data_IF_058947477146
#
_entry.id   IF_058947477146
#
_cell.length_a   1.000
_cell.length_b   1.000
_cell.length_c   1.000
_cell.angle_alpha   90.00
_cell.angle_beta   90.00
_cell.angle_gamma   90.00
#
_symmetry.space_group_name_H-M   'P 1'
#
loop_
_entity.id
_entity.type
_entity.pdbx_description
1 polymer ?
#
# COMPACT_ATOMS: atom_id res chain seq x y z
N UNK A 1 2.79 -52.66 26.32
CA UNK A 1 3.53 -53.89 26.55
C UNK A 1 2.52 -54.95 25.80
N UNK A 2 2.85 -55.83 24.34
CA UNK A 2 2.44 -56.64 23.97
C UNK A 2 1.09 -55.90 22.85
N UNK A 3 1.13 -56.28 22.01
CA UNK A 3 1.66 -58.02 21.48
C UNK A 3 2.24 -57.52 19.55
N UNK A 4 3.03 -58.31 19.14
CA UNK A 4 3.56 -58.51 17.96
C UNK A 4 2.88 -59.40 17.34
N UNK A 5 2.48 -59.27 16.27
CA UNK A 5 2.70 -60.75 14.90
C UNK A 5 2.87 -60.37 13.72
N UNK A 6 4.06 -60.52 13.66
CA UNK A 6 4.19 -60.58 11.89
C UNK A 6 3.46 -61.47 11.15
N UNK A 7 3.12 -61.62 9.78
CA UNK A 7 3.32 -62.79 8.94
C UNK A 7 3.31 -61.91 7.43
N UNK A 8 4.79 -62.36 7.14
CA UNK A 8 5.28 -61.83 5.46
C UNK A 8 4.61 -63.01 5.12
N UNK A 9 4.05 -62.55 3.29
CA UNK A 9 4.38 -63.43 2.46
C UNK A 9 4.50 -62.40 1.05
N UNK A 10 5.55 -63.06 0.17
CA UNK A 10 6.08 -62.86 -0.89
C UNK A 10 5.56 -63.43 -1.69
N UNK A 11 5.11 -63.11 -3.02
CA UNK A 11 4.28 -63.18 -4.17
C UNK A 11 5.18 -62.69 -5.48
N UNK A 12 6.16 -62.76 -5.82
CA UNK A 12 6.45 -62.45 -7.24
C UNK A 12 5.52 -62.90 -8.73
N UNK A 13 5.13 -62.26 -9.28
CA UNK A 13 4.45 -62.58 -10.48
C UNK A 13 4.54 -61.41 -11.69
N UNK A 14 5.43 -61.94 -12.51
CA UNK A 14 4.86 -60.96 -13.82
C UNK A 14 4.24 -61.35 -14.27
N UNK A 15 3.70 -60.05 -15.81
CA UNK A 15 3.08 -60.42 -16.26
C UNK A 15 2.78 -59.37 -17.06
N UNK A 16 3.23 -58.68 -18.45
CA UNK A 16 3.53 -57.46 -19.25
C UNK A 16 1.47 -56.91 -19.35
N UNK A 17 1.07 -55.47 -19.56
CA UNK A 17 0.24 -55.17 -20.52
C UNK A 17 1.08 -53.93 -21.02
N UNK A 18 1.00 -53.83 -22.21
CA UNK A 18 1.57 -52.37 -22.92
C UNK A 18 -0.18 -51.65 -23.45
N UNK A 19 -0.50 -50.40 -22.60
CA UNK A 19 -1.05 -49.93 -23.28
C UNK A 19 -0.73 -48.57 -23.18
N UNK A 20 -0.96 -48.04 -24.76
CA UNK A 20 -1.08 -46.64 -25.44
C UNK A 20 -1.98 -45.71 -24.61
N UNK A 21 -2.21 -44.66 -24.20
CA UNK A 21 -2.82 -44.00 -23.76
C UNK A 21 -2.42 -42.72 -23.58
N UNK A 22 -3.06 -41.78 -24.96
CA UNK A 22 -2.42 -40.09 -24.96
C UNK A 22 -2.75 -39.34 -23.66
N UNK A 23 -1.79 -38.32 -23.49
CA UNK A 23 -2.48 -37.84 -22.20
C UNK A 23 -2.89 -36.38 -23.55
N UNK A 24 -3.52 -36.27 -23.41
CA UNK A 24 -4.45 -34.67 -24.17
C UNK A 24 -4.17 -33.94 -23.19
N UNK A 25 -3.34 -33.26 -22.53
CA UNK A 25 -3.56 -31.86 -22.05
C UNK A 25 -4.16 -30.76 -22.45
N UNK A 26 -4.95 -30.71 -21.74
CA UNK A 26 -6.40 -30.06 -21.90
C UNK A 26 -5.62 -28.88 -21.27
N UNK A 27 -5.12 -27.93 -21.63
CA UNK A 27 -5.44 -26.74 -21.36
C UNK A 27 -6.93 -26.08 -20.83
N UNK A 28 -6.41 -26.09 -19.86
CA UNK A 28 -8.21 -25.22 -19.20
C UNK A 28 -7.27 -23.48 -18.74
N UNK A 29 -7.96 -23.07 -20.39
CA UNK A 29 -7.83 -21.60 -19.94
C UNK A 29 -8.84 -21.54 -19.00
N UNK A 30 -8.36 -21.04 -17.98
CA UNK A 30 -9.06 -20.83 -16.70
C UNK A 30 -10.02 -19.09 -16.98
N UNK A 31 -10.86 -19.24 -17.55
CA UNK A 31 -11.80 -18.00 -17.93
C UNK A 31 -12.10 -17.32 -16.39
N UNK A 32 -11.22 -16.23 -16.40
CA UNK A 32 -11.47 -15.68 -15.28
C UNK A 32 -12.54 -14.73 -14.96
N UNK A 33 -13.57 -15.25 -14.55
CA UNK A 33 -14.77 -14.45 -13.82
C UNK A 33 -14.76 -13.16 -14.49
N UNK A 34 -15.12 -12.80 -15.32
CA UNK A 34 -15.31 -11.28 -15.52
C UNK A 34 -15.74 -10.38 -14.26
N UNK A 35 -15.42 -9.77 -13.62
CA UNK A 35 -15.75 -9.21 -12.21
C UNK A 35 -16.80 -7.60 -12.41
N UNK A 36 -17.53 -7.72 -12.16
CA UNK A 36 -18.75 -6.96 -12.54
C UNK A 36 -18.33 -5.87 -11.47
N UNK A 37 -17.41 -5.19 -11.48
CA UNK A 37 -17.75 -3.08 -10.85
C UNK A 37 -18.50 -2.86 -11.54
N UNK A 38 -18.88 -2.18 -11.12
CA UNK A 38 -19.73 -1.02 -10.88
C UNK A 38 -19.55 0.20 -10.18
N UNK A 39 -20.17 1.56 -10.53
CA UNK A 39 -19.93 2.52 -10.15
C UNK A 39 -21.01 3.15 -9.03
N UNK A 40 -21.39 2.94 -7.73
CA UNK A 40 -22.08 3.37 -7.30
C UNK A 40 -23.07 4.90 -7.07
N UNK A 41 -23.54 5.94 -7.14
CA UNK A 41 -23.41 7.07 -6.79
C UNK A 41 -24.35 7.60 -5.97
N UNK A 42 -24.38 8.09 -5.05
CA UNK A 42 -24.92 8.32 -3.92
C UNK A 42 -25.12 10.49 -3.84
N UNK A 43 -26.41 10.47 -3.36
CA UNK A 43 -26.40 12.13 -3.12
C UNK A 43 -27.51 12.09 -1.33
N UNK A 44 -26.76 12.97 -0.75
CA UNK A 44 -27.69 13.19 0.36
C UNK A 44 -28.09 11.57 1.27
N UNK A 45 -26.78 10.66 1.28
CA UNK A 45 -26.50 9.39 1.75
C UNK A 45 -27.35 8.08 0.61
N UNK A 46 -28.43 8.59 -0.17
CA UNK A 46 -28.65 8.22 -0.78
C UNK A 46 -28.55 7.05 -2.09
N UNK A 47 -28.53 6.02 -2.50
CA UNK A 47 -27.73 5.69 -3.72
C UNK A 47 -28.89 6.16 -4.60
N UNK A 48 -28.55 6.64 -5.51
CA UNK A 48 -29.59 7.87 -6.67
C UNK A 48 -28.99 7.15 -8.35
N UNK A 49 -27.77 6.37 -8.19
CA UNK A 49 -27.57 5.52 -9.39
C UNK A 49 -26.41 4.55 -8.93
N UNK A 50 -26.32 3.39 -10.39
CA UNK A 50 -25.45 2.67 -9.99
C UNK A 50 -25.54 1.83 -12.13
N UNK A 51 -23.83 2.44 -12.00
CA UNK A 51 -23.64 2.29 -13.21
C UNK A 51 -22.88 1.13 -13.60
N UNK A 52 -23.00 0.26 -14.23
CA UNK A 52 -21.91 -1.04 -14.83
C UNK A 52 -20.60 -0.45 -15.34
N UNK A 53 -19.74 -0.69 -14.91
CA UNK A 53 -18.17 -0.62 -15.88
C UNK A 53 -18.18 -1.17 -17.15
N UNK A 54 -17.42 -0.35 -17.55
CA UNK A 54 -16.98 -0.95 -18.94
C UNK A 54 -15.04 -1.31 -18.53
N UNK A 55 -14.67 -2.06 -19.92
CA UNK A 55 -13.48 -2.86 -19.00
C UNK A 55 -12.39 -1.95 -19.31
N UNK A 56 -12.12 -0.66 -20.07
CA UNK A 56 -11.72 0.19 -20.09
C UNK A 56 -11.33 0.97 -18.67
N UNK A 57 -12.69 1.11 -17.91
CA UNK A 57 -12.87 1.73 -16.64
C UNK A 57 -12.32 0.62 -15.37
N UNK A 58 -12.68 -0.55 -15.82
CA UNK A 58 -12.42 -1.86 -14.68
C UNK A 58 -10.99 -2.09 -14.59
N UNK A 59 -9.98 -1.72 -16.04
CA UNK A 59 -8.47 -1.68 -16.09
C UNK A 59 -7.96 -0.35 -15.34
N UNK A 60 -8.42 0.72 -15.89
CA UNK A 60 -8.32 2.22 -14.67
C UNK A 60 -8.00 2.08 -13.46
N UNK A 61 -9.15 1.63 -13.02
CA UNK A 61 -9.36 1.41 -11.90
C UNK A 61 -8.76 0.07 -10.96
N UNK A 62 -8.36 -1.15 -11.47
CA UNK A 62 -7.40 -2.41 -11.11
C UNK A 62 -6.29 -1.69 -11.32
N UNK A 63 -5.53 -0.80 -11.86
CA UNK A 63 -4.18 -0.43 -11.99
C UNK A 63 -4.34 0.38 -11.12
N UNK A 64 -5.04 1.38 -10.81
CA UNK A 64 -4.91 2.52 -9.38
C UNK A 64 -4.69 1.81 -8.09
N UNK A 65 -5.29 0.75 -8.04
CA UNK A 65 -5.70 -0.11 -6.82
C UNK A 65 -4.17 -0.94 -6.75
N UNK A 66 -4.09 -1.23 -7.58
CA UNK A 66 -2.78 -2.36 -7.76
C UNK A 66 -1.53 -1.54 -6.89
N UNK A 67 -1.48 -0.23 -7.39
CA UNK A 67 -0.44 0.55 -7.43
C UNK A 67 -0.33 0.61 -5.69
N UNK A 68 -1.39 0.49 -5.23
CA UNK A 68 -1.45 0.67 -3.41
C UNK A 68 -0.37 -0.20 -2.64
N UNK A 69 -0.17 -1.39 -2.86
CA UNK A 69 0.72 -2.44 -2.33
C UNK A 69 2.13 -2.14 -2.56
N UNK A 70 2.60 -1.28 -3.30
CA UNK A 70 3.69 -0.64 -3.87
C UNK A 70 3.60 0.72 -3.17
N UNK A 71 3.46 0.98 -2.80
CA UNK A 71 3.17 2.93 -2.04
C UNK A 71 3.31 2.23 -0.75
N UNK A 72 2.72 1.02 -0.14
CA UNK A 72 3.02 0.82 1.29
C UNK A 72 4.56 0.21 1.29
N UNK A 73 5.10 -0.65 0.49
CA UNK A 73 6.39 -1.42 0.99
C UNK A 73 7.49 -0.07 0.51
N UNK A 74 7.26 1.19 -0.19
CA UNK A 74 8.20 2.09 -0.29
C UNK A 74 8.15 3.08 0.55
N UNK A 75 7.02 3.21 2.01
CA UNK A 75 6.88 3.79 3.19
C UNK A 75 7.57 3.04 4.25
N UNK A 76 7.98 2.07 4.06
CA UNK A 76 8.61 1.08 4.96
C UNK A 76 10.38 2.40 5.31
N UNK A 77 11.04 2.30 4.43
CA UNK A 77 12.50 3.19 4.79
C UNK A 77 11.81 4.23 4.96
N UNK A 78 10.96 4.94 4.99
CA UNK A 78 10.59 6.46 5.53
C UNK A 78 10.01 6.56 6.99
N UNK A 79 9.40 5.50 7.53
CA UNK A 79 8.72 4.91 8.73
C UNK A 79 10.29 4.76 9.45
N UNK A 80 11.29 4.16 9.25
CA UNK A 80 12.83 3.78 10.15
C UNK A 80 13.32 4.85 9.63
N UNK A 81 13.77 5.79 9.03
CA UNK A 81 14.05 7.02 9.00
C UNK A 81 13.47 8.06 9.78
N UNK A 82 12.10 8.37 10.32
CA UNK A 82 11.38 9.00 10.66
C UNK A 82 11.75 8.54 12.50
N UNK A 83 11.84 7.28 12.62
CA UNK A 83 12.32 6.99 14.16
C UNK A 83 13.83 7.15 14.45
N UNK A 84 14.46 7.28 13.29
CA UNK A 84 15.58 7.50 13.62
C UNK A 84 16.13 8.94 13.95
N UNK A 85 14.71 9.55 13.56
CA UNK A 85 15.47 11.42 13.66
C UNK A 85 14.61 11.74 14.74
N UNK A 86 13.76 10.83 15.29
CA UNK A 86 12.96 10.67 16.41
C UNK A 86 13.94 11.31 17.74
N UNK A 87 14.91 9.88 17.54
CA UNK A 87 15.67 10.08 18.60
C UNK A 87 17.08 11.51 18.27
N UNK A 88 17.01 11.78 17.31
CA UNK A 88 18.19 12.69 17.54
C UNK A 88 17.44 14.07 17.46
N UNK A 89 16.19 14.28 17.44
CA UNK A 89 14.83 15.27 17.97
C UNK A 89 15.20 15.65 19.42
N UNK A 90 14.90 14.46 19.69
CA UNK A 90 14.89 14.62 21.32
C UNK A 90 15.65 14.95 21.99
N UNK A 91 16.94 14.39 21.77
CA UNK A 91 18.50 15.01 21.98
C UNK A 91 18.47 16.72 21.55
N UNK A 92 18.47 16.98 20.56
CA UNK A 92 18.25 18.46 20.43
C UNK A 92 17.37 19.42 21.26
N UNK A 93 16.51 18.99 20.90
CA UNK A 93 15.24 19.88 22.23
C UNK A 93 15.79 19.92 23.44
N UNK A 94 16.03 18.48 23.89
CA UNK A 94 17.05 19.33 25.42
C UNK A 94 18.14 19.91 25.24
N UNK A 95 18.99 19.97 24.10
CA UNK A 95 20.08 21.06 24.11
C UNK A 95 19.82 22.47 24.04
N UNK A 96 18.81 22.43 23.28
CA UNK A 96 18.48 23.76 23.05
C UNK A 96 18.21 25.21 24.12
N UNK A 97 17.39 24.22 24.71
CA UNK A 97 17.17 24.76 26.59
C UNK A 97 18.54 25.03 27.40
N UNK A 98 20.04 24.33 27.42
CA UNK A 98 20.43 24.74 27.57
C UNK A 98 21.68 25.42 26.94
N UNK A 99 21.40 26.05 26.35
CA UNK A 99 22.37 26.94 24.99
C UNK A 99 22.47 28.45 25.66
N UNK A 100 21.34 28.94 26.49
CA UNK A 100 21.07 29.86 27.51
C UNK A 100 20.85 29.90 28.68
N UNK A 101 21.44 30.24 29.18
CA UNK A 101 21.12 30.64 30.92
C UNK A 101 21.36 31.75 31.31
N UNK A 102 20.04 32.46 32.02
CA UNK A 102 20.06 33.99 32.26
C UNK A 102 19.74 33.66 33.80
N UNK A 103 20.79 34.31 34.76
CA UNK A 103 20.81 34.31 36.33
C UNK A 103 21.27 35.55 36.67
N UNK A 104 20.90 36.01 37.49
CA UNK A 104 21.07 37.55 37.95
C UNK A 104 21.01 38.74 37.55
N UNK A 105 20.25 38.99 36.14
CA UNK A 105 20.57 40.21 35.06
C UNK A 105 21.46 39.61 33.95
N UNK A 106 22.47 38.58 34.16
CA UNK A 106 23.38 38.34 32.86
C UNK A 106 22.84 37.14 32.23
N UNK A 107 22.87 37.43 30.86
CA UNK A 107 22.77 36.04 29.81
C UNK A 107 24.13 35.61 29.42
N UNK A 108 24.09 33.84 29.91
CA UNK A 108 25.42 33.75 29.78
C UNK A 108 24.66 32.60 28.35
N UNK A 109 25.91 32.56 27.19
CA UNK A 109 25.77 31.80 26.06
C UNK A 109 26.97 30.55 26.39
N UNK A 110 26.05 29.13 26.17
CA UNK A 110 26.85 28.09 26.51
C UNK A 110 27.33 27.74 24.95
N UNK A 111 28.33 28.27 25.00
CA UNK A 111 29.10 28.18 23.73
C UNK A 111 29.25 26.09 22.78
N UNK A 112 29.98 25.39 24.15
CA UNK A 112 30.06 23.83 24.07
C UNK A 112 28.66 23.39 24.38
N UNK A 113 27.56 24.19 24.40
CA UNK A 113 25.92 23.35 24.23
C UNK A 113 25.66 23.61 22.95
N UNK A 114 25.86 25.10 21.79
CA UNK A 114 25.96 24.93 20.96
C UNK A 114 26.80 24.07 19.67
N UNK A 115 28.19 23.37 20.23
CA UNK A 115 28.47 22.67 19.47
C UNK A 115 28.46 21.30 19.10
N UNK A 116 27.36 20.92 20.43
CA UNK A 116 27.14 19.81 20.73
C UNK A 116 25.62 19.75 19.77
N UNK A 117 24.68 20.88 19.73
CA UNK A 117 23.42 21.16 18.79
C UNK A 117 23.83 21.00 17.46
N UNK A 118 24.98 21.63 16.93
CA UNK A 118 25.71 21.36 15.57
C UNK A 118 26.18 20.33 15.44
N UNK A 119 26.22 19.50 15.75
CA UNK A 119 26.67 17.78 15.97
C UNK A 119 25.39 17.01 16.09
N UNK A 120 24.03 17.42 16.33
CA UNK A 120 23.12 16.88 16.02
C UNK A 120 22.55 17.25 14.75
N UNK A 121 22.52 18.19 14.56
CA UNK A 121 21.95 18.44 13.64
C UNK A 121 22.39 18.18 12.34
N UNK A 122 24.07 18.16 12.10
CA UNK A 122 24.58 17.25 11.37
C UNK A 122 24.42 15.71 11.49
N UNK A 123 24.30 14.74 12.34
CA UNK A 123 23.40 13.96 12.37
C UNK A 123 22.42 13.76 11.34
N UNK A 124 21.44 14.25 11.89
CA UNK A 124 19.90 14.10 11.76
C UNK A 124 20.36 14.70 9.88
N UNK A 125 21.30 15.23 9.32
CA UNK A 125 21.27 15.75 8.22
C UNK A 125 21.63 14.78 7.36
N UNK A 126 22.58 13.61 8.03
CA UNK A 126 22.86 12.34 7.42
C UNK A 126 22.43 11.14 7.63
N UNK A 127 21.30 11.30 8.70
CA UNK A 127 20.29 10.49 8.33
C UNK A 127 19.42 10.59 6.87
N UNK A 128 19.12 11.57 6.71
CA UNK A 128 18.10 12.01 5.77
C UNK A 128 18.93 12.15 4.07
N UNK A 129 19.87 12.23 4.29
CA UNK A 129 21.01 11.55 3.31
C UNK A 129 20.84 10.37 2.72
N UNK A 130 20.87 9.66 3.91
CA UNK A 130 21.37 7.58 3.63
C UNK A 130 20.18 7.73 3.28
N UNK A 131 18.60 8.22 3.29
CA UNK A 131 17.58 7.97 2.96
C UNK A 131 16.84 8.20 1.29
N UNK A 132 17.53 9.59 1.23
CA UNK A 132 17.63 9.99 -0.14
C UNK A 132 16.88 9.66 -1.45
N UNK A 133 17.61 7.87 -1.70
CA UNK A 133 17.21 7.48 -2.55
C UNK A 133 16.26 6.90 -2.52
N UNK A 134 15.54 6.41 -1.41
CA UNK A 134 14.21 5.96 -0.94
C UNK A 134 12.95 6.76 -1.21
N UNK A 135 13.39 8.25 -0.20
CA UNK A 135 12.18 9.69 -0.76
C UNK A 135 11.96 9.66 -2.34
N UNK A 136 13.45 9.55 -3.25
CA UNK A 136 13.19 9.84 -4.73
C UNK A 136 12.35 8.41 -5.38
N UNK A 137 12.54 7.14 -4.59
CA UNK A 137 11.62 6.18 -4.80
C UNK A 137 9.99 6.58 -4.68
N UNK A 138 9.69 7.01 -3.28
CA UNK A 138 8.41 7.08 -3.18
C UNK A 138 8.01 8.35 -4.18
N UNK A 139 8.06 9.36 -4.24
CA UNK A 139 8.40 10.29 -4.81
C UNK A 139 8.03 10.02 -6.30
N UNK A 140 8.44 9.34 -6.91
CA UNK A 140 8.11 8.63 -8.75
C UNK A 140 6.82 7.94 -8.29
N UNK A 141 7.07 6.98 -7.28
CA UNK A 141 5.40 6.21 -6.83
C UNK A 141 4.59 7.14 -7.01
N UNK A 142 4.68 8.25 -5.91
CA UNK A 142 3.46 9.02 -6.20
C UNK A 142 2.89 10.01 -7.38
N UNK A 143 4.22 9.98 -8.36
CA UNK A 143 3.74 10.72 -9.41
C UNK A 143 2.83 9.10 -10.83
N UNK A 144 3.53 8.06 -10.30
CA UNK A 144 2.76 6.98 -10.99
C UNK A 144 1.33 7.04 -10.48
N UNK A 145 1.00 6.76 -9.32
CA UNK A 145 -0.51 7.02 -8.67
C UNK A 145 -1.15 8.04 -9.48
N UNK A 146 -0.82 9.16 -9.17
CA UNK A 146 -1.30 10.40 -9.64
C UNK A 146 -1.84 10.40 -11.03
N UNK A 147 -0.61 9.88 -12.05
CA UNK A 147 -0.64 9.60 -13.36
C UNK A 147 -1.88 8.57 -13.47
N UNK A 148 -2.06 7.25 -12.83
CA UNK A 148 -3.17 6.54 -12.68
C UNK A 148 -4.46 6.93 -12.30
N UNK A 149 -4.47 7.94 -11.75
CA UNK A 149 -6.01 8.32 -10.43
C UNK A 149 -6.15 9.24 -11.60
N UNK A 150 -5.72 10.57 -13.03
CA UNK A 150 -6.14 11.00 -13.69
C UNK A 150 -6.79 9.93 -15.00
N UNK A 151 -5.78 8.83 -15.45
CA UNK A 151 -6.74 7.92 -16.04
C UNK A 151 -8.14 7.29 -15.79
N UNK A 152 -7.86 7.26 -14.53
CA UNK A 152 -9.02 6.85 -13.69
C UNK A 152 -10.46 7.77 -14.18
N UNK A 153 -10.00 8.65 -13.77
CA UNK A 153 -11.15 9.88 -13.23
C UNK A 153 -11.82 10.06 -14.81
N UNK A 154 -10.01 10.37 -16.05
CA UNK A 154 -10.85 10.91 -16.98
C UNK A 154 -11.63 9.47 -17.66
N UNK A 155 -11.88 8.17 -17.38
CA UNK A 155 -12.41 7.07 -17.42
C UNK A 155 -13.86 7.22 -17.10
N UNK A 156 -14.12 7.04 -15.80
CA UNK A 156 -14.98 7.70 -15.51
C UNK A 156 -16.20 8.88 -15.67
N UNK A 157 -15.68 9.93 -15.94
CA UNK A 157 -15.87 11.00 -16.26
C UNK A 157 -17.24 11.36 -17.52
N UNK A 158 -17.05 10.30 -18.23
CA UNK A 158 -18.71 10.07 -18.99
C UNK A 158 -19.55 9.76 -18.90
N UNK A 159 -19.56 8.26 -18.10
CA UNK A 159 -20.64 7.80 -17.11
C UNK A 159 -21.10 8.82 -16.12
N UNK A 160 -20.35 9.72 -15.42
CA UNK A 160 -21.17 10.47 -14.00
C UNK A 160 -21.45 12.00 -14.96
N UNK A 161 -21.07 12.27 -16.11
CA UNK A 161 -21.56 13.56 -16.69
C UNK A 161 -22.51 14.29 -16.31
N UNK A 162 -23.82 13.76 -15.96
CA UNK A 162 -24.86 14.33 -15.39
C UNK A 162 -25.04 14.67 -14.15
N UNK A 163 -24.11 14.47 -13.44
CA UNK A 163 -23.92 14.49 -11.75
C UNK A 163 -22.84 15.65 -11.60
N UNK A 164 -22.21 16.82 -12.64
CA UNK A 164 -21.11 17.56 -12.86
C UNK A 164 -21.65 19.04 -11.81
N UNK A 165 -22.78 19.14 -12.11
CA UNK A 165 -23.22 20.11 -11.00
C UNK A 165 -23.76 19.47 -9.76
N UNK A 166 -23.27 18.54 -8.88
CA UNK A 166 -24.37 17.83 -8.17
C UNK A 166 -23.13 17.54 -7.19
N UNK A 167 -23.76 18.16 -5.49
CA UNK A 167 -22.77 17.07 -4.60
C UNK A 167 -22.92 15.71 -4.41
N UNK A 168 -22.48 15.26 -5.05
CA UNK A 168 -22.18 13.70 -5.33
C UNK A 168 -21.30 12.91 -4.84
N UNK A 169 -21.36 11.26 -3.92
CA UNK A 169 -20.55 10.51 -3.41
C UNK A 169 -20.62 9.54 -4.76
N UNK A 170 -18.73 9.37 -4.90
CA UNK A 170 -18.83 7.76 -5.41
C UNK A 170 -18.36 6.77 -4.66
N UNK A 171 -19.06 5.53 -4.92
CA UNK A 171 -18.04 4.06 -4.89
C UNK A 171 -17.75 3.08 -5.87
N UNK A 172 -16.57 2.34 -5.71
CA UNK A 172 -16.48 1.64 -6.55
C UNK A 172 -16.64 0.38 -6.03
N UNK A 173 -17.15 -0.73 -6.75
CA UNK A 173 -16.94 -2.36 -6.16
C UNK A 173 -17.54 -3.24 -6.76
N UNK A 174 -17.65 -4.42 -6.33
CA UNK A 174 -18.38 -5.47 -7.41
C UNK A 174 -19.95 -5.53 -6.50
N UNK A 175 -20.40 -4.68 -5.32
CA UNK A 175 -21.13 -4.66 -4.45
C UNK A 175 -21.33 -3.64 -4.31
N UNK A 176 -22.41 -2.77 -3.79
CA UNK A 176 -22.78 -1.74 -2.85
C UNK A 176 -22.25 -1.97 -1.43
N UNK A 177 -21.30 -0.97 -1.36
CA UNK A 177 -20.94 -0.43 0.21
C UNK A 177 -21.80 -0.66 1.15
N UNK A 178 -21.71 -1.47 2.10
CA UNK A 178 -22.96 -1.07 3.60
C UNK A 178 -21.89 -0.18 4.48
N UNK A 179 -22.23 1.12 4.29
CA UNK A 179 -22.14 2.02 5.42
C UNK A 179 -23.51 3.03 5.44
N UNK A 180 -23.90 3.16 6.35
CA UNK A 180 -25.27 4.30 6.65
C UNK A 180 -24.70 5.29 6.75
N UNK A 181 -24.57 6.40 5.92
CA UNK A 181 -24.02 7.53 6.76
C UNK A 181 -24.85 7.95 7.93
N UNK A 182 -24.18 8.52 9.16
CA UNK A 182 -24.78 8.31 10.45
C UNK A 182 -25.13 9.83 10.13
N UNK A 183 -26.41 10.38 9.71
CA UNK A 183 -27.50 11.65 10.06
C UNK A 183 -26.45 12.17 11.17
#
# INVERSE_FOLDING_TARGET
MRTIISKSNLTMSLIAASVITMTATAVNAATEAKQEYKIFVYQDCQKVDEIPMNEAQITAYQKLNGLESTMRELEIPVDEMEEELASYEQEFEQLSDKIVEESEGAITVNKAMIKQHEKIAQKMQAVVSAYQKDLGLLEKQANVIQAAAHQFEQAIKPSIKQYQNQHITINIGTHEPDWQCHA
#
